data_IF_481371005725
#
_entry.id   IF_481371005725
#
_cell.length_a   1.000
_cell.length_b   1.000
_cell.length_c   1.000
_cell.angle_alpha   90.00
_cell.angle_beta   90.00
_cell.angle_gamma   90.00
#
_symmetry.space_group_name_H-M   'P 1'
#
loop_
_entity.id
_entity.type
_entity.pdbx_description
1 polymer ?
#
# COMPACT_ATOMS: atom_id res chain seq x y z
N UNK A 1 -2.98 3.13 10.02
CA UNK A 1 -2.63 3.76 11.57
C UNK A 1 -1.28 2.50 11.84
N UNK A 2 -0.83 2.85 12.68
CA UNK A 2 0.86 2.40 12.81
C UNK A 2 0.87 1.82 14.45
N UNK A 3 0.33 2.50 15.46
CA UNK A 3 -0.02 2.61 16.81
C UNK A 3 -0.97 1.84 17.32
N UNK A 4 -1.16 1.72 19.06
CA UNK A 4 -2.01 1.54 19.51
C UNK A 4 -3.06 2.64 19.51
N UNK A 5 -3.16 3.89 19.84
CA UNK A 5 -3.64 5.29 19.07
C UNK A 5 -4.78 5.10 17.86
N UNK A 6 -4.51 4.34 17.09
CA UNK A 6 -5.43 4.34 16.00
C UNK A 6 -6.27 2.89 16.19
N UNK A 7 -6.35 2.25 17.67
CA UNK A 7 -7.21 1.30 17.35
C UNK A 7 -8.68 1.80 17.99
N UNK A 8 -8.87 2.21 18.23
CA UNK A 8 -10.19 2.94 18.67
C UNK A 8 -11.08 3.83 16.83
N UNK A 9 -10.29 4.50 16.41
CA UNK A 9 -10.30 4.95 14.77
C UNK A 9 -10.64 4.15 14.04
N UNK A 10 -9.61 2.80 13.99
CA UNK A 10 -9.89 1.96 13.36
C UNK A 10 -11.15 0.68 13.52
N UNK A 11 -11.92 0.56 14.88
CA UNK A 11 -12.73 -0.16 15.02
C UNK A 11 -13.85 0.13 14.58
N UNK A 12 -13.98 1.84 14.68
CA UNK A 12 -14.62 2.42 14.39
C UNK A 12 -15.16 2.72 12.33
N UNK A 13 -14.41 2.82 12.16
CA UNK A 13 -13.94 3.04 10.62
C UNK A 13 -14.69 1.45 10.18
N UNK A 14 -14.06 0.15 10.74
CA UNK A 14 -14.68 -0.92 10.55
C UNK A 14 -15.96 -1.94 11.01
N UNK A 15 -16.88 -1.02 11.60
CA UNK A 15 -18.22 -1.15 11.97
C UNK A 15 -18.52 -0.38 11.10
N UNK A 16 -18.47 0.40 10.33
CA UNK A 16 -19.01 1.03 8.93
C UNK A 16 -18.70 0.55 8.02
N UNK A 17 -17.99 -0.66 7.21
CA UNK A 17 -17.72 -1.26 6.57
C UNK A 17 -16.51 -0.46 6.10
N UNK A 18 -16.01 0.50 6.56
CA UNK A 18 -14.24 1.19 5.81
C UNK A 18 -13.56 0.48 5.59
N UNK A 19 -12.95 0.87 5.46
CA UNK A 19 -11.68 0.60 4.56
C UNK A 19 -10.50 0.94 5.97
N UNK A 20 -9.67 -0.05 6.82
CA UNK A 20 -8.63 0.17 7.45
C UNK A 20 -7.49 -0.54 7.04
N UNK A 21 -6.00 0.43 6.84
CA UNK A 21 -4.56 0.39 6.70
C UNK A 21 -4.14 0.58 7.79
N UNK A 22 -3.21 -0.65 8.69
CA UNK A 22 -2.09 -1.10 9.31
C UNK A 22 -0.46 -0.68 8.12
N UNK A 23 0.14 -0.10 8.70
CA UNK A 23 1.36 0.35 8.03
C UNK A 23 2.60 -0.03 8.75
N UNK A 24 2.15 -1.06 9.72
CA UNK A 24 3.12 -1.64 10.78
C UNK A 24 2.83 -3.11 11.03
N UNK A 25 4.10 -4.02 12.23
CA UNK A 25 3.76 -5.17 12.21
C UNK A 25 3.28 -4.85 13.75
N UNK A 26 2.37 -3.48 14.38
CA UNK A 26 1.90 -3.75 15.39
C UNK A 26 1.04 -4.60 15.58
N UNK A 27 1.02 -5.34 16.81
CA UNK A 27 0.18 -6.66 16.96
C UNK A 27 -1.24 -5.89 18.04
N UNK A 28 -1.26 -4.61 17.96
CA UNK A 28 -2.41 -4.04 18.32
C UNK A 28 -3.58 -3.83 17.35
N UNK A 29 -2.92 -3.34 16.03
CA UNK A 29 -4.07 -2.82 15.08
C UNK A 29 -3.52 -3.22 13.79
N UNK A 30 -2.99 -4.53 13.59
CA UNK A 30 -2.62 -5.60 12.40
C UNK A 30 -3.67 -6.59 12.17
N UNK A 31 -4.48 -6.97 14.08
CA UNK A 31 -5.59 -8.21 13.69
C UNK A 31 -6.41 -7.39 13.41
N UNK A 32 -6.67 -5.68 13.25
CA UNK A 32 -7.91 -5.26 13.61
C UNK A 32 -7.99 -4.33 11.74
N UNK A 33 -6.99 -4.25 11.30
CA UNK A 33 -6.97 -3.68 9.91
C UNK A 33 -7.37 -4.78 9.15
N UNK A 34 -8.24 -4.01 7.92
CA UNK A 34 -8.53 -4.66 6.65
C UNK A 34 -7.49 -5.17 6.10
N UNK A 35 -6.61 -4.52 5.71
CA UNK A 35 -5.33 -4.26 4.80
C UNK A 35 -3.57 -4.14 6.18
N UNK A 36 -2.90 -4.79 5.85
CA UNK A 36 -1.67 -4.46 6.48
C UNK A 36 -1.00 -4.39 5.44
N UNK A 37 0.47 -3.20 5.61
CA UNK A 37 1.26 -3.15 4.31
C UNK A 37 2.67 -3.04 5.14
N UNK A 38 4.06 -3.92 4.46
CA UNK A 38 5.03 -3.59 5.11
C UNK A 38 6.14 -2.78 4.25
N UNK A 39 6.11 -1.45 4.68
CA UNK A 39 6.47 -0.34 3.29
C UNK A 39 7.60 0.48 3.96
N UNK A 40 8.89 0.85 3.59
CA UNK A 40 9.57 1.83 3.95
C UNK A 40 8.56 3.51 3.38
N UNK A 41 7.97 3.38 2.72
CA UNK A 41 8.07 4.11 1.64
C UNK A 41 6.38 4.53 1.94
N UNK A 42 5.65 5.66 2.46
CA UNK A 42 4.62 6.32 2.60
C UNK A 42 3.36 6.18 1.63
N UNK A 43 3.69 6.35 0.53
CA UNK A 43 2.74 6.06 -0.89
C UNK A 43 2.33 4.55 -0.97
N UNK A 44 3.08 3.80 -0.10
CA UNK A 44 2.69 2.44 -0.26
C UNK A 44 0.93 2.12 0.06
N UNK A 45 0.66 2.71 0.93
CA UNK A 45 -1.10 3.60 1.87
C UNK A 45 -1.49 3.22 0.49
N UNK A 46 -1.56 4.14 -1.22
CA UNK A 46 -2.34 3.99 -2.29
C UNK A 46 -2.37 2.81 -2.69
N UNK A 47 -1.90 1.61 -2.79
CA UNK A 47 -2.07 0.80 -3.45
C UNK A 47 -3.16 0.15 -3.03
N UNK A 48 -3.29 -0.20 -1.71
CA UNK A 48 -4.81 -1.22 -1.35
C UNK A 48 -5.68 -0.06 -1.37
N UNK A 49 -5.46 1.34 -1.27
CA UNK A 49 -6.82 2.22 -1.44
C UNK A 49 -7.35 2.04 -3.17
N UNK A 50 -6.31 2.35 -4.12
CA UNK A 50 -6.89 2.35 -5.46
C UNK A 50 -7.16 0.76 -6.08
N UNK A 51 -6.74 -0.53 -5.65
CA UNK A 51 -7.20 -1.57 -5.32
C UNK A 51 -9.05 -1.79 -4.65
N UNK A 52 -8.54 -1.54 -3.69
CA UNK A 52 -10.25 -1.91 -2.96
C UNK A 52 -11.19 -0.81 -3.07
N UNK A 53 -10.66 0.26 -2.97
CA UNK A 53 -12.01 1.63 -3.73
C UNK A 53 -12.15 1.83 -4.45
N UNK A 54 -11.18 1.58 -5.87
CA UNK A 54 -11.17 2.32 -7.25
C UNK A 54 -11.04 1.17 -8.17
N UNK A 55 -11.35 -0.07 -7.41
CA UNK A 55 -11.39 -1.48 -8.25
C UNK A 55 -9.93 -1.57 -9.27
N UNK A 56 -8.90 -0.84 -9.34
CA UNK A 56 -8.10 -1.06 -10.05
C UNK A 56 -7.25 -2.23 -9.85
N UNK A 57 -6.92 -2.92 -11.25
CA UNK A 57 -6.16 -3.90 -10.97
C UNK A 57 -4.45 -4.04 -10.92
N UNK A 58 -4.31 -4.89 -10.74
CA UNK A 58 -2.44 -4.82 -10.42
C UNK A 58 -2.06 -3.88 -11.63
N UNK A 59 -2.15 -4.05 -12.61
CA UNK A 59 -1.29 -3.57 -14.02
C UNK A 59 -1.60 -2.04 -14.08
N UNK A 60 -2.45 -1.65 -13.72
CA UNK A 60 -2.95 -0.25 -13.52
C UNK A 60 -2.32 0.51 -12.99
N UNK A 61 -2.49 -0.30 -11.40
CA UNK A 61 -1.55 1.00 -10.80
C UNK A 61 0.12 0.44 -10.41
N UNK A 62 0.82 -0.23 -11.36
CA UNK A 62 1.86 -0.44 -11.72
C UNK A 62 2.32 0.70 -12.48
N UNK A 63 1.22 0.74 -13.65
CA UNK A 63 1.25 1.83 -14.59
C UNK A 63 1.26 3.26 -13.74
N UNK A 64 0.26 3.51 -12.88
CA UNK A 64 0.41 4.55 -12.09
C UNK A 64 1.78 5.31 -11.27
N UNK A 65 2.04 4.26 -11.02
CA UNK A 65 3.78 4.62 -10.07
C UNK A 65 4.76 4.75 -10.97
N UNK A 66 4.55 4.31 -12.54
CA UNK A 66 5.23 3.76 -13.50
C UNK A 66 5.54 5.60 -13.87
N UNK A 67 4.31 6.04 -14.45
CA UNK A 67 4.29 7.39 -15.10
C UNK A 67 4.83 8.78 -14.16
N UNK A 68 4.75 8.66 -12.72
CA UNK A 68 5.75 8.76 -11.72
C UNK A 68 7.04 8.60 -11.45
N UNK A 69 7.59 7.92 -12.39
CA UNK A 69 9.44 7.51 -12.16
C UNK A 69 9.44 6.37 -11.02
N UNK A 70 8.11 5.92 -10.39
CA UNK A 70 8.37 4.92 -9.43
C UNK A 70 8.15 2.99 -10.17
N UNK A 71 8.83 2.37 -8.74
CA UNK A 71 8.82 0.89 -9.68
C UNK A 71 8.31 0.33 -8.19
N UNK A 72 7.03 -0.28 -8.11
CA UNK A 72 6.26 -1.14 -7.27
C UNK A 72 7.22 -2.13 -7.37
N UNK A 73 8.50 -2.79 -6.52
CA UNK A 73 9.62 -4.29 -6.34
C UNK A 73 8.79 -5.06 -5.47
N UNK A 74 8.35 -6.38 -5.29
CA UNK A 74 8.29 -7.07 -4.12
C UNK A 74 6.99 -7.39 -3.53
N UNK A 75 6.40 -6.89 -4.54
CA UNK A 75 5.02 -6.86 -4.38
C UNK A 75 3.92 -8.09 -3.91
N UNK A 76 4.37 -8.87 -2.95
CA UNK A 76 3.61 -10.06 -2.61
C UNK A 76 2.08 -9.60 -2.16
N UNK A 77 1.25 -10.17 -2.87
CA UNK A 77 -0.33 -9.75 -2.27
C UNK A 77 -1.08 -11.31 -1.56
N UNK A 78 -0.52 -11.37 -0.14
CA UNK A 78 -1.51 -11.74 1.06
C UNK A 78 -2.34 -10.89 1.91
N UNK A 79 -2.60 -11.34 3.19
CA UNK A 79 -3.25 -10.56 4.25
C UNK A 79 -2.50 -9.19 4.45
N UNK A 80 -1.34 -9.48 4.34
CA UNK A 80 -0.04 -8.40 4.58
C UNK A 80 1.03 -8.11 3.31
N UNK A 81 0.35 -6.85 2.70
CA UNK A 81 1.39 -6.84 1.45
C UNK A 81 2.33 -6.16 1.71
N UNK A 82 3.89 -7.10 1.72
CA UNK A 82 5.30 -6.31 1.10
C UNK A 82 5.40 -5.75 0.38
N UNK A 83 5.74 -4.06 0.05
CA UNK A 83 5.78 -3.60 -0.75
C UNK A 83 7.18 -2.86 -0.68
N UNK A 84 7.86 -2.66 -1.37
CA UNK A 84 9.37 -1.75 -2.21
C UNK A 84 8.97 -0.91 -3.17
N UNK A 85 8.83 -0.10 -3.07
CA UNK A 85 9.01 1.52 -4.08
C UNK A 85 10.54 2.01 -4.47
N UNK A 86 10.96 1.57 -5.79
CA UNK A 86 12.03 2.39 -5.74
C UNK A 86 12.29 3.27 -7.38
N UNK A 87 12.99 4.06 -7.12
CA UNK A 87 13.21 5.26 -8.26
C UNK A 87 13.40 4.11 -9.75
N UNK A 88 12.43 4.78 -11.05
CA UNK A 88 13.04 3.79 -11.95
C UNK A 88 14.04 4.25 -12.59
N UNK A 89 14.77 3.43 -12.35
CA UNK A 89 16.21 3.37 -13.17
C UNK A 89 15.63 3.68 -14.88
N UNK A 90 15.98 5.10 -15.20
CA UNK A 90 16.43 5.24 -16.39
C UNK A 90 17.21 4.94 -17.06
N UNK A 91 16.82 4.28 -18.07
CA UNK A 91 17.98 3.75 -18.86
C UNK A 91 18.22 4.69 -19.93
N UNK A 92 19.33 4.58 -19.86
CA UNK A 92 20.04 5.53 -21.17
C UNK A 92 19.00 6.00 -22.41
N UNK A 93 18.54 6.83 -22.52
CA UNK A 93 17.86 6.89 -24.07
C UNK A 93 19.07 6.68 -25.16
N UNK A 94 19.24 5.02 -25.59
CA UNK A 94 20.11 5.36 -27.10
C UNK A 94 19.66 6.35 -28.16
N UNK A 95 20.24 7.48 -28.11
CA UNK A 95 20.49 8.71 -28.68
C UNK A 95 20.88 7.68 -30.38
N UNK A 96 20.12 7.74 -31.63
CA UNK A 96 20.63 6.68 -32.24
C UNK A 96 20.48 8.52 -33.90
#
# INVERSE_FOLDING_TARGET
>A
GDGSSDVHVMLHVNRLGGLTIAVSENRYITPIARRTILSDDGLSVLVPILEEILGWDPSRIRGLFAAHGLVLQDWDKMRTDSLTIAPAHMAPQAVA
#
